data_IF_288774493048
#
_entry.id   IF_288774493048
#
_cell.length_a   1.000
_cell.length_b   1.000
_cell.length_c   1.000
_cell.angle_alpha   90.00
_cell.angle_beta   90.00
_cell.angle_gamma   90.00
#
_symmetry.space_group_name_H-M   'P 1'
#
loop_
_entity.id
_entity.type
_entity.pdbx_description
1 polymer ?
#
# COMPACT_ATOMS: atom_id res chain seq x y z
N UNK A 1 -4.43 -4.04 -34.66
CA UNK A 1 -4.85 -4.37 -32.75
C UNK A 1 -3.71 -5.78 -32.84
N UNK A 2 -2.95 -5.88 -31.81
CA UNK A 2 -2.57 -6.85 -31.17
C UNK A 2 -2.33 -7.06 -29.63
N UNK A 3 -3.38 -8.12 -29.28
CA UNK A 3 -3.49 -7.66 -27.90
C UNK A 3 -2.23 -8.90 -27.41
N UNK A 4 -1.28 -7.80 -26.44
CA UNK A 4 -0.46 -8.72 -26.04
C UNK A 4 -0.80 -9.10 -24.80
N UNK A 5 -1.56 -9.70 -24.23
CA UNK A 5 -2.15 -9.88 -23.05
C UNK A 5 -2.13 -11.39 -22.34
N UNK A 6 -1.00 -11.85 -22.47
CA UNK A 6 -0.18 -13.16 -21.85
C UNK A 6 1.06 -12.81 -21.01
N UNK A 7 0.23 -12.47 -19.62
CA UNK A 7 0.75 -12.49 -18.20
C UNK A 7 1.61 -13.72 -18.43
N UNK A 8 2.80 -13.75 -18.59
CA UNK A 8 4.02 -14.62 -18.80
C UNK A 8 4.46 -15.36 -17.42
N UNK A 9 4.20 -16.56 -17.36
CA UNK A 9 4.03 -17.32 -16.01
C UNK A 9 5.08 -17.67 -15.59
N UNK A 10 6.23 -17.02 -16.67
CA UNK A 10 7.96 -17.50 -16.05
C UNK A 10 8.09 -16.34 -14.89
N UNK A 11 7.72 -15.22 -15.75
CA UNK A 11 7.82 -13.59 -15.20
C UNK A 11 7.03 -13.32 -13.76
N UNK A 12 6.22 -13.82 -13.96
CA UNK A 12 5.32 -14.24 -12.65
C UNK A 12 5.85 -14.69 -11.32
N UNK A 13 6.56 -16.12 -11.79
CA UNK A 13 7.39 -16.72 -10.63
C UNK A 13 8.48 -15.93 -10.81
N UNK A 14 9.17 -15.52 -11.88
CA UNK A 14 10.46 -15.12 -11.16
C UNK A 14 10.31 -13.84 -10.69
N UNK A 15 9.30 -12.39 -10.38
CA UNK A 15 9.01 -11.44 -9.70
C UNK A 15 8.72 -12.06 -8.12
N UNK A 16 7.83 -13.20 -7.90
CA UNK A 16 8.09 -13.49 -6.61
C UNK A 16 9.19 -14.12 -5.67
N UNK A 17 9.82 -14.71 -6.30
CA UNK A 17 11.28 -15.38 -5.56
C UNK A 17 11.91 -13.37 -5.64
N UNK A 18 11.85 -13.17 -6.18
CA UNK A 18 12.40 -11.50 -6.37
C UNK A 18 12.12 -10.82 -4.84
N UNK A 19 10.94 -10.94 -4.60
CA UNK A 19 9.91 -10.36 -3.76
C UNK A 19 10.11 -11.42 -2.12
N UNK A 20 10.65 -12.59 -2.41
CA UNK A 20 11.27 -13.05 -0.89
C UNK A 20 12.77 -13.09 -0.96
N UNK A 21 13.30 -12.92 -1.63
CA UNK A 21 14.69 -12.57 -1.22
C UNK A 21 14.60 -11.01 -0.75
N UNK A 22 14.02 -10.26 -1.40
CA UNK A 22 13.71 -8.43 -0.74
C UNK A 22 13.50 -8.98 0.77
N UNK A 23 12.34 -10.17 1.49
CA UNK A 23 11.57 -9.89 2.61
C UNK A 23 12.99 -10.92 3.31
N UNK A 24 13.56 -11.98 2.96
CA UNK A 24 14.86 -12.45 3.43
C UNK A 24 15.65 -11.46 3.87
N UNK A 25 16.11 -10.46 2.92
CA UNK A 25 17.50 -9.46 3.18
C UNK A 25 16.98 -7.93 4.12
N UNK A 26 15.93 -7.63 3.93
CA UNK A 26 15.55 -7.42 4.78
C UNK A 26 15.23 -7.60 6.68
N UNK A 27 14.64 -9.07 6.68
CA UNK A 27 14.94 -9.38 8.24
C UNK A 27 16.38 -9.60 8.06
N UNK A 28 17.15 -10.33 7.14
CA UNK A 28 18.28 -10.54 7.82
C UNK A 28 19.30 -9.16 8.02
N UNK A 29 18.94 -7.90 7.60
CA UNK A 29 19.96 -6.81 8.25
C UNK A 29 18.95 -5.95 9.37
N UNK A 30 17.56 -6.01 9.74
CA UNK A 30 16.76 -5.09 10.90
C UNK A 30 16.26 -6.46 11.79
N UNK A 31 16.73 -7.43 11.51
CA UNK A 31 15.91 -8.48 12.27
C UNK A 31 14.38 -8.75 12.17
N UNK A 32 13.68 -9.87 12.42
CA UNK A 32 12.43 -10.44 12.65
C UNK A 32 11.59 -10.13 14.11
N UNK A 33 12.44 -9.83 14.64
CA UNK A 33 11.58 -9.79 16.15
C UNK A 33 11.21 -8.54 16.99
N UNK A 34 10.06 -8.52 16.23
CA UNK A 34 9.37 -7.50 16.61
C UNK A 34 9.24 -7.05 18.22
N UNK A 35 9.59 -7.25 19.34
CA UNK A 35 10.08 -6.79 20.56
C UNK A 35 11.53 -5.84 20.67
N UNK A 36 12.14 -6.40 19.86
CA UNK A 36 13.82 -6.50 19.88
C UNK A 36 13.38 -4.68 19.26
N UNK A 37 14.04 -3.55 20.63
CA UNK A 37 13.73 -2.55 20.36
C UNK A 37 15.09 -2.12 19.58
N UNK A 38 16.51 -2.78 19.38
CA UNK A 38 17.44 -2.68 18.27
C UNK A 38 17.68 -3.15 17.40
N UNK A 39 16.34 -3.88 16.82
CA UNK A 39 15.64 -3.88 15.40
C UNK A 39 14.97 -2.88 14.74
N UNK A 40 14.00 -1.91 15.79
CA UNK A 40 13.55 -1.29 15.19
C UNK A 40 14.25 0.17 14.94
N UNK A 41 15.47 0.71 16.36
CA UNK A 41 16.13 1.66 16.18
C UNK A 41 16.87 1.28 14.81
N UNK A 42 17.69 0.54 14.69
CA UNK A 42 18.40 0.37 13.30
C UNK A 42 17.26 0.36 11.81
N UNK A 43 16.56 0.40 12.07
CA UNK A 43 15.39 0.19 11.02
C UNK A 43 14.74 1.52 10.47
N UNK A 44 14.76 2.50 12.22
CA UNK A 44 14.46 4.11 11.98
C UNK A 44 15.65 4.60 11.36
N UNK A 45 17.14 4.08 11.99
CA UNK A 45 17.96 4.61 11.08
C UNK A 45 18.22 4.50 9.55
N UNK A 46 17.99 3.26 9.39
CA UNK A 46 18.08 3.31 7.83
C UNK A 46 16.79 4.36 7.23
N UNK A 47 15.67 4.30 7.78
CA UNK A 47 14.48 5.31 7.09
C UNK A 47 15.18 7.13 7.60
N UNK A 48 16.70 6.79 8.24
CA UNK A 48 16.75 8.35 8.48
C UNK A 48 16.35 9.56 9.73
N UNK A 49 14.97 8.79 10.47
CA UNK A 49 14.13 9.19 11.58
C UNK A 49 15.52 9.51 12.75
N UNK A 50 15.30 10.86 13.17
CA UNK A 50 16.31 11.20 14.12
C UNK A 50 15.59 10.74 15.37
N UNK A 51 14.46 11.22 15.66
CA UNK A 51 13.35 10.75 16.98
C UNK A 51 12.93 9.19 17.15
N UNK A 52 13.77 8.38 17.06
CA UNK A 52 13.55 7.16 17.35
C UNK A 52 12.62 6.76 18.40
N UNK A 53 11.93 6.16 18.87
CA UNK A 53 10.94 6.10 20.25
C UNK A 53 11.91 5.11 21.04
N UNK A 54 11.92 5.15 22.19
CA UNK A 54 11.90 4.20 23.08
C UNK A 54 11.23 3.33 23.43
N UNK A 55 10.30 2.99 23.28
CA UNK A 55 9.64 1.86 23.32
C UNK A 55 8.98 1.20 22.18
N UNK A 56 8.62 -0.22 22.15
CA UNK A 56 8.23 -0.90 21.40
C UNK A 56 6.75 -0.48 20.52
N UNK A 57 5.78 -0.34 21.56
CA UNK A 57 4.49 0.29 21.28
C UNK A 57 4.82 1.45 20.55
N UNK A 58 5.42 2.41 20.78
CA UNK A 58 5.74 3.51 20.17
C UNK A 58 6.57 3.43 18.63
N UNK A 59 7.07 2.55 18.57
CA UNK A 59 7.74 1.91 17.42
C UNK A 59 6.75 1.68 16.67
N UNK A 60 6.22 0.69 17.16
CA UNK A 60 5.10 0.03 16.20
C UNK A 60 3.97 0.80 15.86
N UNK A 61 3.87 2.02 16.24
CA UNK A 61 3.10 3.09 15.84
C UNK A 61 3.83 4.06 15.33
N UNK A 62 4.58 4.48 14.91
CA UNK A 62 5.36 5.86 14.24
C UNK A 62 5.41 4.58 12.75
N UNK A 63 6.03 3.75 12.89
CA UNK A 63 6.18 2.70 11.63
C UNK A 63 4.95 2.45 10.31
N UNK A 64 4.20 2.63 11.06
CA UNK A 64 2.55 2.85 10.40
C UNK A 64 2.75 3.89 9.58
N UNK A 65 2.70 5.22 10.00
CA UNK A 65 2.84 6.26 9.75
C UNK A 65 3.68 6.34 8.45
N UNK A 66 4.53 5.83 8.36
CA UNK A 66 5.86 6.18 7.41
C UNK A 66 5.85 5.17 5.79
N UNK A 67 5.71 5.96 5.03
CA UNK A 67 5.19 5.09 3.73
C UNK A 67 6.83 5.73 3.11
N UNK A 68 7.10 3.87 2.16
CA UNK A 68 8.38 3.96 1.84
C UNK A 68 8.76 2.89 0.89
N UNK A 69 9.18 2.75 -0.28
CA UNK A 69 9.48 1.74 -1.30
C UNK A 69 10.15 0.59 -0.48
N UNK A 70 9.66 -0.78 0.13
CA UNK A 70 10.03 -1.51 0.70
C UNK A 70 11.58 -2.10 -0.27
N UNK A 71 11.68 -2.00 -1.92
CA UNK A 71 12.59 -2.47 -2.48
C UNK A 71 13.45 -1.16 -2.19
N UNK A 72 13.51 0.30 -2.38
CA UNK A 72 14.43 0.70 -2.31
C UNK A 72 14.80 0.81 -0.86
N UNK A 73 14.39 0.72 0.30
CA UNK A 73 15.49 1.09 1.18
C UNK A 73 16.40 -0.61 1.83
N UNK A 74 15.66 -1.79 0.70
CA UNK A 74 16.38 -3.18 0.68
C UNK A 74 17.83 -2.87 -0.20
N UNK A 75 17.55 -2.09 -1.57
CA UNK A 75 18.40 -1.92 -2.29
C UNK A 75 19.34 -0.78 -1.21
N UNK A 76 19.09 0.23 -0.90
CA UNK A 76 20.09 1.24 0.49
C UNK A 76 20.74 0.71 1.10
N UNK A 77 20.25 -0.36 2.03
CA UNK A 77 20.70 -1.20 3.21
C UNK A 77 22.04 -1.84 2.38
N UNK A 78 21.63 -2.37 1.59
CA UNK A 78 22.85 -3.69 0.63
C UNK A 78 24.01 -2.87 0.11
N UNK A 79 23.62 -1.42 -0.10
CA UNK A 79 25.14 -0.69 -0.84
C UNK A 79 25.00 0.40 -0.66
N UNK A 80 25.90 -0.07 0.39
CA UNK A 80 26.09 1.15 1.62
C UNK A 80 27.57 1.73 0.71
N UNK A 81 27.14 2.85 -0.16
CA UNK A 81 28.24 4.18 -0.44
C UNK A 81 27.28 4.12 -2.13
N UNK A 82 25.83 3.64 -2.56
CA UNK A 82 25.42 4.21 -3.85
C UNK A 82 24.45 5.39 -3.13
N UNK A 83 24.16 6.61 -4.23
CA UNK A 83 23.80 7.63 -3.71
C UNK A 83 22.22 7.72 -3.73
N UNK A 84 21.42 7.01 -3.25
CA UNK A 84 20.10 6.24 -3.69
C UNK A 84 19.37 6.41 -2.33
N UNK A 85 19.35 7.22 -1.25
CA UNK A 85 18.87 7.18 0.13
C UNK A 85 16.80 6.89 0.12
N UNK A 86 16.40 6.37 0.73
CA UNK A 86 15.52 5.67 0.24
C UNK A 86 14.04 6.87 0.92
N UNK A 87 12.90 7.07 -0.31
CA UNK A 87 12.22 8.06 -0.35
C UNK A 87 11.65 8.10 0.36
N UNK A 88 10.84 8.69 1.57
CA UNK A 88 10.00 8.82 2.74
C UNK A 88 9.02 9.76 1.51
N UNK A 89 7.79 9.32 1.76
CA UNK A 89 6.62 10.02 1.00
C UNK A 89 5.58 10.19 2.22
N UNK A 90 5.11 11.00 2.02
CA UNK A 90 3.83 11.87 2.93
C UNK A 90 2.82 10.94 3.58
N UNK A 91 2.11 10.24 2.36
CA UNK A 91 1.11 9.58 2.06
C UNK A 91 1.18 7.82 1.26
N UNK A 92 0.50 7.29 1.58
CA UNK A 92 -0.08 5.99 1.27
C UNK A 92 -0.06 5.51 -0.31
N UNK A 93 -0.69 7.23 -1.29
CA UNK A 93 -1.30 7.36 -2.40
C UNK A 93 0.26 7.65 -3.12
N UNK A 94 1.03 8.40 -2.67
CA UNK A 94 2.42 8.68 -3.33
C UNK A 94 3.41 7.94 -3.71
N UNK A 95 3.53 7.14 -2.75
CA UNK A 95 4.05 5.89 -2.72
C UNK A 95 3.68 5.62 -3.87
N UNK A 96 2.61 4.63 -3.52
CA UNK A 96 2.13 3.59 -4.59
C UNK A 96 1.59 4.50 -6.06
N UNK A 97 1.46 5.76 -6.44
CA UNK A 97 1.98 6.22 -7.68
C UNK A 97 3.50 6.00 -8.01
N UNK A 98 4.11 6.02 -7.13
CA UNK A 98 5.62 5.71 -7.50
C UNK A 98 6.06 4.26 -7.66
N UNK A 99 5.49 3.70 -6.84
CA UNK A 99 5.84 2.55 -6.94
C UNK A 99 5.17 1.65 -8.10
N UNK A 100 3.86 2.04 -8.58
CA UNK A 100 3.72 1.82 -9.87
C UNK A 100 4.69 2.13 -11.21
N UNK A 101 4.72 3.78 -10.76
CA UNK A 101 5.70 4.25 -11.99
C UNK A 101 7.06 3.87 -12.34
N UNK A 102 8.00 3.40 -11.40
CA UNK A 102 8.50 2.30 -10.91
C UNK A 102 8.87 1.13 -11.61
N UNK A 103 7.97 0.56 -11.50
CA UNK A 103 7.60 -0.76 -11.50
C UNK A 103 8.25 -2.05 -9.93
N UNK A 104 9.20 -0.85 -9.05
CA UNK A 104 9.63 -1.44 -7.99
C UNK A 104 7.92 -1.69 -7.11
N UNK A 105 7.27 -2.74 -7.19
CA UNK A 105 6.16 -3.61 -6.53
C UNK A 105 6.76 -4.48 -5.43
N UNK A 106 6.73 -4.08 -4.02
CA UNK A 106 6.15 -5.22 -2.97
C UNK A 106 4.71 -5.23 -2.77
N UNK A 107 4.05 -6.30 -2.81
CA UNK A 107 2.83 -7.22 -2.51
C UNK A 107 2.57 -6.85 -0.99
N UNK A 108 1.25 -6.27 -0.50
CA UNK A 108 0.82 -6.08 0.81
C UNK A 108 0.80 -7.87 1.51
N UNK A 109 0.60 -8.66 0.46
CA UNK A 109 0.15 -10.19 0.76
C UNK A 109 1.26 -11.30 0.18
N UNK A 110 2.59 -11.27 1.22
CA UNK A 110 3.84 -12.00 0.77
C UNK A 110 3.77 -12.65 2.21
N UNK A 111 4.07 -14.08 1.78
CA UNK A 111 3.82 -15.26 2.75
C UNK A 111 5.29 -14.88 4.07
N UNK A 112 6.56 -14.36 3.25
CA UNK A 112 7.86 -14.47 4.15
C UNK A 112 7.79 -12.48 4.71
N UNK A 113 6.19 -11.94 4.46
CA UNK A 113 6.58 -10.39 5.30
C UNK A 113 6.24 -11.07 7.01
N UNK A 114 7.22 -11.31 7.93
CA UNK A 114 7.07 -11.14 8.60
C UNK A 114 7.45 -10.37 9.41
N UNK A 115 7.70 -10.24 11.26
CA UNK A 115 8.87 -9.35 11.79
C UNK A 115 8.31 -8.17 11.63
N UNK A 116 9.38 -6.89 11.51
CA UNK A 116 9.47 -5.23 11.70
C UNK A 116 8.76 -5.37 9.52
N UNK A 117 8.96 -6.09 8.79
CA UNK A 117 8.37 -6.25 7.67
C UNK A 117 6.96 -5.63 7.23
N UNK A 118 6.40 -6.24 7.72
CA UNK A 118 4.80 -6.56 7.87
C UNK A 118 3.96 -4.79 8.33
N UNK A 119 4.62 -3.86 9.08
CA UNK A 119 4.41 -2.92 9.28
C UNK A 119 4.56 -1.48 8.29
N UNK A 120 5.65 -2.44 7.61
CA UNK A 120 5.97 -1.33 6.24
C UNK A 120 4.83 -1.61 4.85
N UNK A 121 4.05 -2.76 5.29
CA UNK A 121 3.25 -2.99 3.99
C UNK A 121 2.01 -2.09 3.49
N UNK A 122 1.67 -1.47 2.33
CA UNK A 122 0.97 -0.54 2.07
C UNK A 122 0.58 -1.50 1.07
N UNK A 123 -0.80 -1.18 0.76
CA UNK A 123 -1.95 -0.99 -0.45
C UNK A 123 -1.92 -0.72 -2.23
N UNK A 124 -0.62 -0.67 -2.10
CA UNK A 124 -0.22 -0.42 -3.78
C UNK A 124 -1.19 -0.11 -4.90
N UNK A 125 -2.08 -1.38 -5.37
CA UNK A 125 -3.18 -1.84 -6.33
C UNK A 125 -4.58 -0.83 -6.10
N UNK A 126 -4.84 -1.15 -4.89
CA UNK A 126 -6.03 -1.33 -4.29
C UNK A 126 -6.72 -2.23 -4.26
N UNK A 127 -7.84 -2.96 -3.57
CA UNK A 127 -9.12 -3.82 -3.58
C UNK A 127 -9.08 -3.94 -5.06
N UNK A 128 -8.43 -4.96 -6.47
CA UNK A 128 -9.12 -5.28 -7.56
C UNK A 128 -9.67 -4.10 -8.37
N UNK A 129 -8.78 -4.64 -9.62
CA UNK A 129 -10.24 -3.65 -11.12
C UNK A 129 -11.25 -5.05 -11.02
N UNK A 130 -12.14 -4.67 -10.47
CA UNK A 130 -13.89 -5.79 -10.80
C UNK A 130 -14.56 -4.55 -11.59
N UNK A 131 -14.72 -4.68 -12.97
CA UNK A 131 -15.96 -4.24 -13.70
C UNK A 131 -17.28 -4.34 -13.31
N UNK A 132 -17.70 -3.77 -11.77
CA UNK A 132 -19.22 -4.25 -11.98
C UNK A 132 -19.92 -2.72 -11.88
N UNK A 133 -20.57 -2.77 -13.20
CA UNK A 133 -21.69 -1.99 -12.95
C UNK A 133 -22.91 -2.26 -12.46
N UNK A 134 -23.08 -1.63 -11.36
CA UNK A 134 -24.58 -1.47 -10.86
C UNK A 134 -24.70 -0.94 -9.98
N UNK A 135 -25.82 0.51 -9.62
CA UNK A 135 -26.70 0.65 -8.72
C UNK A 135 -26.21 2.10 -8.21
N UNK A 136 -26.24 3.20 -8.57
CA UNK A 136 -26.65 4.50 -7.78
C UNK A 136 -27.43 5.61 -8.64
N UNK A 137 -28.48 5.11 -8.64
CA UNK A 137 -29.70 6.63 -8.18
C UNK A 137 -30.97 6.27 -8.38
N UNK A 138 -31.35 5.47 -7.12
CA UNK A 138 -32.53 5.02 -6.80
C UNK A 138 -33.08 6.75 -6.58
N UNK A 139 -34.32 6.95 -7.29
CA UNK A 139 -34.95 8.23 -7.43
C UNK A 139 -34.89 9.49 -6.15
N UNK A 140 -35.58 10.53 -6.66
CA UNK A 140 -36.10 11.43 -5.26
C UNK A 140 -37.36 11.90 -6.22
N UNK A 141 -38.51 11.37 -5.68
CA UNK A 141 -39.97 11.98 -6.53
C UNK A 141 -40.62 13.31 -5.14
N UNK A 142 -39.92 14.11 -5.62
CA UNK A 142 -40.21 15.78 -4.80
C UNK A 142 -41.66 15.59 -4.75
N UNK A 143 -42.96 15.42 -4.71
CA UNK A 143 -44.46 16.12 -4.19
C UNK A 143 -44.58 17.34 -3.95
N UNK A 144 -44.93 18.09 -4.60
CA UNK A 144 -45.63 19.32 -3.99
C UNK A 144 -47.09 19.33 -4.88
N UNK A 145 -48.02 19.47 -3.50
CA UNK A 145 -49.75 19.33 -4.33
C UNK A 145 -50.38 20.58 -3.92
N UNK A 146 -51.20 20.72 -4.73
CA UNK A 146 -52.78 21.84 -4.76
C UNK A 146 -52.69 21.70 -5.89
N UNK A 147 -53.85 22.59 -6.12
CA UNK A 147 -55.76 22.19 -5.76
C UNK A 147 -56.56 22.66 -7.07
N UNK A 148 -58.00 22.71 -7.52
CA UNK A 148 -58.61 22.11 -6.22
C UNK A 148 -60.03 21.28 -7.25
N UNK A 149 -61.32 20.71 -6.47
CA UNK A 149 -62.22 19.72 -6.84
C UNK A 149 -63.35 20.86 -7.06
N UNK A 150 -63.92 20.78 -8.22
CA UNK A 150 -65.49 21.20 -8.04
C UNK A 150 -66.32 20.43 -9.48
N UNK A 151 -67.04 19.39 -9.41
CA UNK A 151 -67.76 18.80 -9.97
C UNK A 151 -69.24 19.56 -9.99
N UNK A 152 -69.99 19.59 -10.89
CA UNK A 152 -71.15 19.64 -11.48
C UNK A 152 -71.37 19.34 -12.85
N UNK A 153 -72.56 18.32 -13.87
CA UNK A 153 -73.62 17.58 -12.78
C UNK A 153 -74.94 18.45 -13.50
N UNK A 154 -75.24 17.43 -14.23
CA UNK A 154 -76.65 17.56 -15.11
C UNK A 154 -76.34 18.58 -16.46
N UNK A 155 -77.25 18.34 -17.63
CA UNK A 155 -78.12 18.32 -17.86
C UNK A 155 -78.12 17.01 -19.41
#
# INVERSE_FOLDING_TARGET
>A
MRSWDHEDPERNVALDRVRDAIAEQFNMFFGSDVNDLNAWNNLFRALRIVEVPDTIDQCKKAIRGIHVNICDLVDYSLNTGYNSEPKIFDTENELAECSRASGKIYPRDNAYAGGLLKFLLREIFGKYYGNKRKNRKGGKKDKQGKREEKGRGGH
#
